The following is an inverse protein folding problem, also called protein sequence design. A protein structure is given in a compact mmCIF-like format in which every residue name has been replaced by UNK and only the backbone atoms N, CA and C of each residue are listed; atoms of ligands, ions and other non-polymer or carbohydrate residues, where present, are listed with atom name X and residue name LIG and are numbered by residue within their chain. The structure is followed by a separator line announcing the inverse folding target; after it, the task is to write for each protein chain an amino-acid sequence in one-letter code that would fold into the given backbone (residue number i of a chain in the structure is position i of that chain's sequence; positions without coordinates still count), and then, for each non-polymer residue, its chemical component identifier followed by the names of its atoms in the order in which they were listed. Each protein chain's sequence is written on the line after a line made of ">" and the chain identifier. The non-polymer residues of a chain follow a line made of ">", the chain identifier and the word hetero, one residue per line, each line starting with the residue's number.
data_IF_339805483286
#
_entry.id   IF_339805483286
#
_cell.length_a   1.000
_cell.length_b   1.000
_cell.length_c   1.000
_cell.angle_alpha   90.00
_cell.angle_beta   90.00
_cell.angle_gamma   90.00
#
_symmetry.space_group_name_H-M   'P 1'
#
loop_
_entity.id
_entity.type
_entity.pdbx_description
1 polymer ?
#
# COMPACT_ATOMS: atom_id res chain seq x y z
N UNK A 1 -13.68 2.66 17.80
CA UNK A 1 -11.85 2.56 17.22
C UNK A 1 -12.53 0.96 17.43
N UNK A 2 -11.81 -0.07 16.64
CA UNK A 2 -11.80 -1.60 17.24
C UNK A 2 -11.37 -2.04 18.21
N UNK A 3 -11.71 -2.63 19.07
CA UNK A 3 -11.46 -3.03 20.17
C UNK A 3 -10.94 -4.70 19.90
N UNK A 4 -9.54 -4.52 19.46
CA UNK A 4 -8.81 -5.93 19.28
C UNK A 4 -8.64 -5.96 20.41
N UNK A 5 -8.92 -7.47 20.78
CA UNK A 5 -8.66 -8.19 22.04
C UNK A 5 -7.14 -8.20 22.95
N UNK A 6 -6.75 -8.29 23.86
CA UNK A 6 -6.16 -8.63 24.49
C UNK A 6 -4.48 -9.76 24.15
N UNK A 7 -3.29 -9.48 23.81
CA UNK A 7 -2.52 -11.02 24.11
C UNK A 7 -1.57 -9.90 25.17
N UNK A 8 -1.25 -10.67 26.30
CA UNK A 8 -0.05 -10.88 26.84
C UNK A 8 1.27 -10.86 26.36
N UNK A 9 1.91 -10.43 27.45
CA UNK A 9 3.41 -10.21 27.01
C UNK A 9 4.15 -11.67 26.80
N UNK A 10 3.04 -12.92 26.24
CA UNK A 10 3.22 -13.72 25.68
C UNK A 10 1.94 -14.24 24.53
N UNK A 11 1.86 -14.85 23.91
CA UNK A 11 1.45 -16.06 23.18
C UNK A 11 1.58 -16.82 23.45
N UNK A 12 1.24 -18.04 24.16
CA UNK A 12 1.25 -19.23 24.16
C UNK A 12 -0.02 -20.28 23.15
N UNK A 13 0.57 -20.51 22.01
CA UNK A 13 0.06 -21.82 21.04
C UNK A 13 0.25 -23.13 21.83
N UNK A 14 -0.11 -23.87 21.13
CA UNK A 14 0.64 -25.38 21.53
C UNK A 14 1.74 -25.67 20.81
N UNK A 15 2.44 -24.41 20.12
CA UNK A 15 3.69 -24.41 18.80
C UNK A 15 4.65 -23.28 19.29
N UNK A 16 4.29 -22.33 19.85
CA UNK A 16 5.17 -21.24 20.18
C UNK A 16 4.84 -20.79 21.29
N UNK A 17 6.15 -20.51 21.56
CA UNK A 17 6.60 -19.10 22.86
C UNK A 17 7.33 -18.13 22.20
N UNK A 18 6.48 -17.21 22.49
CA UNK A 18 6.61 -15.61 21.70
C UNK A 18 6.86 -14.51 23.12
N UNK A 19 8.03 -13.72 22.83
CA UNK A 19 7.83 -12.89 22.96
C UNK A 19 7.14 -11.51 22.14
N UNK A 20 6.38 -10.68 22.39
CA UNK A 20 5.69 -9.66 21.45
C UNK A 20 5.98 -8.41 22.00
N UNK A 21 6.23 -7.10 20.62
CA UNK A 21 6.13 -5.99 21.21
C UNK A 21 5.08 -5.43 19.86
N UNK A 22 4.52 -4.38 20.29
CA UNK A 22 3.36 -3.87 19.74
C UNK A 22 4.13 -3.23 18.40
N UNK A 23 3.52 -2.96 17.49
CA UNK A 23 4.50 -1.88 16.09
C UNK A 23 3.41 -2.06 15.19
N UNK A 24 2.18 -1.73 15.00
CA UNK A 24 0.61 -1.15 14.54
C UNK A 24 -0.34 -1.64 14.64
N UNK A 25 -1.73 -1.26 14.26
CA UNK A 25 -2.82 -1.60 14.12
C UNK A 25 -3.33 -0.85 13.00
N UNK A 26 -4.85 -1.67 12.83
CA UNK A 26 -5.45 -1.17 11.25
C UNK A 26 -7.48 -1.36 12.66
N UNK A 27 -8.19 -0.96 11.63
CA UNK A 27 -9.62 -1.46 11.47
C UNK A 27 -9.51 -2.48 12.36
N UNK A 28 -9.21 -3.72 11.60
CA UNK A 28 -9.83 -5.31 11.24
C UNK A 28 -8.21 -5.57 11.93
N UNK A 29 -7.33 -5.46 12.31
CA UNK A 29 -5.99 -6.22 13.09
C UNK A 29 -5.41 -5.37 14.28
N UNK A 30 -4.34 -5.97 14.31
CA UNK A 30 -3.16 -5.22 15.90
C UNK A 30 -1.95 -6.24 15.13
N UNK A 31 -1.14 -5.88 14.60
CA UNK A 31 0.62 -6.35 14.72
C UNK A 31 1.77 -5.88 15.24
N UNK A 32 2.33 -6.92 15.49
CA UNK A 32 3.05 -7.25 16.33
C UNK A 32 4.48 -8.05 16.37
N UNK A 33 5.64 -7.17 16.76
CA UNK A 33 7.19 -7.75 16.17
C UNK A 33 6.99 -9.01 17.39
N UNK A 34 7.36 -10.28 16.66
CA UNK A 34 7.82 -11.10 17.78
C UNK A 34 8.97 -12.40 17.83
N UNK A 35 9.37 -12.68 18.60
CA UNK A 35 11.06 -13.54 19.06
C UNK A 35 9.88 -15.17 19.28
N UNK A 36 10.11 -15.79 18.18
CA UNK A 36 9.91 -17.36 18.37
C UNK A 36 11.21 -17.46 19.33
N UNK A 37 10.86 -18.38 20.61
CA UNK A 37 11.84 -18.38 21.30
C UNK A 37 12.43 -20.13 21.23
N UNK A 38 11.70 -20.58 20.71
CA UNK A 38 12.33 -21.79 19.75
C UNK A 38 13.29 -21.97 18.98
N UNK A 39 12.82 -21.18 17.52
CA UNK A 39 14.22 -21.49 16.38
C UNK A 39 14.85 -19.82 16.18
N UNK A 40 14.39 -19.01 17.64
CA UNK A 40 15.32 -17.93 17.80
C UNK A 40 15.09 -16.86 17.26
N UNK A 41 14.21 -16.66 15.61
CA UNK A 41 13.93 -15.89 14.66
C UNK A 41 13.22 -15.09 15.06
N UNK A 42 13.06 -13.75 14.21
CA UNK A 42 11.92 -12.77 14.46
C UNK A 42 10.85 -12.55 13.22
N UNK A 43 9.81 -12.63 13.63
CA UNK A 43 8.14 -12.80 13.19
C UNK A 43 8.01 -11.85 13.41
N UNK A 44 6.60 -11.56 11.96
CA UNK A 44 5.93 -10.08 12.45
C UNK A 44 3.49 -11.29 12.62
N UNK A 45 3.87 -10.84 13.64
CA UNK A 45 2.33 -11.08 14.10
C UNK A 45 0.95 -10.73 13.51
N UNK A 46 0.55 -10.94 12.34
CA UNK A 46 -1.00 -9.90 12.73
C UNK A 46 -1.99 -10.95 13.49
N UNK A 47 -2.45 -10.11 14.65
CA UNK A 47 -3.95 -10.95 15.02
C UNK A 47 -5.27 -10.17 14.70
N UNK A 48 -5.89 -10.90 13.49
CA UNK A 48 -7.62 -9.67 13.06
C UNK A 48 -8.41 -9.81 14.06
N UNK A 49 -9.20 -9.25 13.69
CA UNK A 49 -10.73 -9.03 14.38
C UNK A 49 -11.09 -10.53 14.26
N UNK A 50 -12.27 -10.28 15.18
CA UNK A 50 -13.33 -11.68 14.92
C UNK A 50 -13.80 -11.32 13.69
N UNK A 51 -13.80 -11.95 12.55
CA UNK A 51 -14.10 -12.06 10.99
C UNK A 51 -14.06 -12.52 10.33
N UNK A 52 -13.92 -12.38 8.26
CA UNK A 52 -13.65 -13.10 7.72
C UNK A 52 -11.95 -12.50 7.28
N UNK A 53 -12.02 -11.44 7.19
CA UNK A 53 -10.82 -10.20 6.54
C UNK A 53 -9.40 -11.30 6.73
N UNK A 54 -8.89 -12.38 7.73
CA UNK A 54 -7.88 -13.19 7.99
C UNK A 54 -7.74 -13.64 6.84
N UNK A 55 -9.18 -14.83 6.72
CA UNK A 55 -9.22 -15.66 5.72
C UNK A 55 -9.11 -15.05 4.06
N UNK A 56 -9.32 -13.96 3.89
CA UNK A 56 -8.89 -14.00 2.65
C UNK A 56 -7.31 -13.50 2.11
N UNK A 57 -6.76 -13.21 3.21
CA UNK A 57 -4.95 -12.16 2.88
C UNK A 57 -4.43 -13.88 3.17
N UNK A 58 -4.81 -14.69 3.92
CA UNK A 58 -4.67 -16.40 3.75
C UNK A 58 -4.95 -17.18 2.70
N UNK A 59 -5.92 -16.53 1.79
CA UNK A 59 -6.43 -17.57 0.74
C UNK A 59 -5.45 -16.97 -0.44
N UNK A 60 -5.46 -15.28 -0.40
CA UNK A 60 -5.21 -15.05 -1.66
C UNK A 60 -3.44 -15.43 -1.49
N UNK A 61 -2.28 -15.24 -0.45
CA UNK A 61 -1.53 -15.87 -0.41
C UNK A 61 -0.79 -17.25 -0.41
N UNK A 62 -1.47 -17.85 -0.23
CA UNK A 62 -1.64 -19.50 -0.12
C UNK A 62 -1.34 -19.40 -1.97
N UNK A 63 -2.65 -18.66 -2.46
CA UNK A 63 -2.63 -19.07 -3.89
C UNK A 63 -1.34 -18.26 -5.15
N UNK A 64 -1.25 -17.34 -4.56
CA UNK A 64 0.21 -16.75 -4.94
C UNK A 64 1.59 -17.72 -4.37
N UNK A 65 1.59 -18.02 -3.22
CA UNK A 65 2.56 -19.44 -3.36
C UNK A 65 2.25 -20.66 -4.51
N UNK A 66 1.28 -21.01 -4.21
CA UNK A 66 1.21 -22.10 -5.44
C UNK A 66 1.34 -21.66 -6.99
N UNK A 67 1.10 -20.48 -7.37
CA UNK A 67 1.67 -20.30 -8.38
C UNK A 67 2.82 -20.47 -8.85
N UNK A 68 3.42 -19.84 -8.00
CA UNK A 68 5.48 -19.77 -7.69
C UNK A 68 5.40 -21.33 -7.67
N UNK A 69 5.09 -22.16 -7.31
CA UNK A 69 5.48 -23.42 -7.33
C UNK A 69 5.44 -24.30 -8.92
N UNK A 70 4.41 -23.85 -9.32
CA UNK A 70 4.20 -24.50 -10.64
C UNK A 70 5.07 -23.82 -11.63
N UNK A 71 5.56 -22.43 -11.32
CA UNK A 71 6.77 -21.95 -12.17
C UNK A 71 7.97 -22.42 -11.71
N UNK A 72 8.35 -22.22 -10.60
CA UNK A 72 9.91 -23.48 -10.50
C UNK A 72 9.69 -24.26 -10.94
N UNK A 73 8.84 -25.00 -11.18
CA UNK A 73 8.67 -26.71 -11.98
C UNK A 73 9.11 -26.25 -13.25
N UNK A 74 8.70 -24.68 -13.84
CA UNK A 74 9.10 -24.39 -14.93
C UNK A 74 10.23 -24.15 -15.12
N UNK A 75 11.28 -23.70 -14.18
CA UNK A 75 13.04 -23.68 -13.91
C UNK A 75 12.95 -22.10 -14.33
N UNK A 76 11.86 -21.21 -13.86
CA UNK A 76 12.49 -19.57 -13.89
C UNK A 76 11.81 -18.83 -12.59
N UNK A 77 12.50 -18.41 -11.13
CA UNK A 77 11.51 -18.10 -10.48
C UNK A 77 11.72 -16.68 -10.73
N UNK A 78 10.10 -16.00 -10.87
CA UNK A 78 9.89 -14.84 -10.71
C UNK A 78 10.14 -13.32 -10.16
N UNK A 79 10.91 -12.62 -11.19
CA UNK A 79 11.34 -12.04 -9.59
C UNK A 79 10.65 -10.45 -9.14
N UNK A 80 9.84 -10.51 -9.28
CA UNK A 80 8.27 -9.67 -8.21
C UNK A 80 8.00 -10.43 -7.03
N UNK A 81 8.31 -12.33 -7.08
CA UNK A 81 7.98 -12.92 -5.82
C UNK A 81 8.29 -12.11 -4.34
N UNK A 82 9.34 -11.98 -4.29
CA UNK A 82 10.09 -11.61 -3.12
C UNK A 82 10.07 -10.16 -2.90
N UNK A 83 9.13 -9.51 -3.75
CA UNK A 83 7.93 -7.86 -3.72
C UNK A 83 6.96 -7.98 -3.63
N UNK A 84 6.25 -9.31 -2.83
CA UNK A 84 4.89 -9.41 -2.01
C UNK A 84 4.77 -10.45 -0.99
N UNK A 85 4.81 -9.50 0.07
CA UNK A 85 4.48 -10.28 1.79
C UNK A 85 3.79 -10.89 1.49
N UNK A 86 4.02 -12.67 1.92
CA UNK A 86 3.16 -13.56 2.22
C UNK A 86 3.13 -14.51 3.52
N UNK A 87 1.90 -14.74 3.63
CA UNK A 87 1.39 -15.86 5.38
C UNK A 87 2.64 -16.71 5.68
N UNK A 88 3.60 -16.67 6.14
CA UNK A 88 4.56 -17.86 6.37
C UNK A 88 3.47 -19.36 7.19
N UNK A 89 2.71 -18.88 8.37
CA UNK A 89 1.99 -19.99 9.20
C UNK A 89 0.63 -18.94 9.35
N UNK A 90 -0.25 -19.65 9.92
CA UNK A 90 -1.50 -19.37 10.33
C UNK A 90 -1.88 -20.03 11.46
N UNK A 91 -2.68 -19.39 12.41
CA UNK A 91 -3.25 -20.18 13.47
C UNK A 91 -4.36 -19.43 13.86
N UNK A 92 -5.23 -19.88 14.99
CA UNK A 92 -6.46 -19.31 15.85
C UNK A 92 -6.09 -19.38 17.30
N UNK A 93 -6.35 -18.06 17.93
CA UNK A 93 -6.52 -17.87 19.59
C UNK A 93 -8.04 -17.34 19.99
N UNK A 94 -8.49 -18.45 21.13
CA UNK A 94 -9.58 -17.96 21.65
C UNK A 94 -9.60 -16.95 22.50
N UNK A 95 -10.20 -16.08 22.27
CA UNK A 95 -10.34 -14.89 23.14
C UNK A 95 -11.54 -14.05 23.74
N UNK A 96 -11.99 -13.39 24.83
CA UNK A 96 -13.10 -13.50 25.49
C UNK A 96 -14.41 -12.67 24.73
N UNK A 97 -13.76 -12.64 23.14
CA UNK A 97 -14.96 -12.14 22.08
C UNK A 97 -14.96 -12.87 21.32
N UNK A 98 -13.90 -14.42 20.82
CA UNK A 98 -14.68 -15.18 20.41
C UNK A 98 -13.17 -15.36 19.37
N UNK A 99 -13.08 -16.27 18.45
CA UNK A 99 -11.28 -16.54 17.93
C UNK A 99 -11.16 -15.84 17.08
N UNK A 100 -9.84 -15.44 17.45
CA UNK A 100 -8.85 -14.89 16.35
C UNK A 100 -8.21 -15.45 15.39
N UNK A 101 -8.13 -15.04 14.10
CA UNK A 101 -6.74 -15.53 12.99
C UNK A 101 -5.96 -14.98 13.12
N UNK A 102 -4.84 -15.80 13.46
CA UNK A 102 -3.33 -15.11 13.71
C UNK A 102 -2.38 -15.46 12.37
N UNK A 103 -2.06 -14.48 11.87
CA UNK A 103 -1.58 -14.61 10.57
C UNK A 103 0.06 -14.48 10.76
N UNK A 104 1.04 -15.33 10.39
CA UNK A 104 2.38 -14.73 10.82
C UNK A 104 3.24 -14.52 9.29
N UNK A 105 4.72 -13.44 9.48
CA UNK A 105 4.97 -13.11 8.19
C UNK A 105 6.18 -12.59 8.63
N UNK A 106 7.55 -12.91 7.08
CA UNK A 106 8.52 -12.30 7.12
C UNK A 106 8.26 -11.02 8.17
N UNK A 107 9.69 -9.95 9.06
CA UNK A 107 9.24 -9.15 9.60
C UNK A 107 9.78 -8.15 8.14
N UNK A 108 9.54 -7.39 7.96
CA UNK A 108 9.86 -5.69 7.35
C UNK A 108 10.41 -4.66 8.08
N UNK A 109 10.75 -3.54 8.04
CA UNK A 109 11.16 -2.14 8.29
C UNK A 109 9.79 -1.60 8.21
N UNK A 110 9.90 -0.24 8.68
CA UNK A 110 8.46 0.51 8.37
C UNK A 110 8.16 1.04 7.07
N UNK A 111 6.92 1.60 6.67
CA UNK A 111 6.19 1.81 5.36
C UNK A 111 6.59 2.94 5.45
N UNK A 112 6.20 3.14 3.68
CA UNK A 112 6.63 4.06 3.03
C UNK A 112 6.38 5.68 3.01
N UNK A 113 4.93 5.68 3.98
CA UNK A 113 4.10 6.41 4.22
C UNK A 113 5.15 7.04 5.87
N UNK A 114 4.83 6.21 6.56
CA UNK A 114 6.00 6.36 7.81
C UNK A 114 7.12 6.86 7.54
N UNK A 115 8.26 6.29 6.71
CA UNK A 115 9.46 7.00 6.43
C UNK A 115 9.29 8.23 5.87
N UNK A 116 8.02 8.55 4.89
CA UNK A 116 8.43 10.03 4.38
C UNK A 116 7.91 11.05 5.67
N UNK A 117 6.98 10.39 6.15
CA UNK A 117 6.68 11.65 7.13
C UNK A 117 7.08 11.67 8.51
N UNK A 118 8.41 10.55 8.99
CA UNK A 118 8.90 10.79 10.33
C UNK A 118 10.27 11.30 9.71
N UNK A 119 11.02 10.80 8.79
CA UNK A 119 12.80 10.48 8.15
C UNK A 119 12.53 11.70 7.11
N UNK A 120 11.81 12.31 6.49
CA UNK A 120 12.07 13.13 5.45
C UNK A 120 11.47 14.48 5.54
N UNK A 121 12.47 15.41 5.22
CA UNK A 121 12.19 16.72 6.12
C UNK A 121 11.13 17.64 5.27
N UNK A 122 11.19 17.40 4.12
CA UNK A 122 10.03 17.90 3.03
C UNK A 122 8.84 16.75 2.98
N UNK A 123 8.87 15.87 3.91
CA UNK A 123 8.09 14.55 3.69
C UNK A 123 7.88 14.19 1.81
N UNK A 124 9.09 13.98 1.23
CA UNK A 124 9.18 13.31 -0.06
C UNK A 124 10.22 12.95 -0.27
N UNK A 125 10.65 11.73 -1.31
CA UNK A 125 11.79 10.92 -1.39
C UNK A 125 12.23 11.74 -2.62
N UNK A 126 13.98 11.33 -2.77
CA UNK A 126 14.54 11.99 -3.88
C UNK A 126 14.10 11.44 -4.95
N UNK A 127 14.43 11.79 -6.60
CA UNK A 127 14.39 10.71 -7.49
C UNK A 127 14.72 9.85 -7.88
N UNK A 128 15.24 9.60 -7.57
CA UNK A 128 16.56 8.04 -7.52
C UNK A 128 15.53 7.11 -6.41
N UNK A 129 15.55 7.38 -5.29
CA UNK A 129 14.61 6.54 -4.39
C UNK A 129 12.89 6.08 -4.79
N UNK A 130 12.41 7.22 -5.70
CA UNK A 130 11.26 6.78 -6.56
C UNK A 130 11.27 6.08 -7.73
N UNK A 131 12.46 6.24 -8.42
CA UNK A 131 12.32 5.10 -9.70
C UNK A 131 12.78 3.74 -9.19
N UNK A 132 13.72 3.67 -8.41
CA UNK A 132 14.66 2.60 -8.01
C UNK A 132 12.96 1.66 -7.64
N UNK A 133 12.77 2.31 -5.66
CA UNK A 133 10.98 1.48 -5.70
C UNK A 133 10.45 1.27 -6.86
N UNK A 134 10.22 2.01 -7.79
CA UNK A 134 8.91 2.05 -8.84
C UNK A 134 9.25 0.64 -9.40
N UNK A 135 10.11 0.79 -9.90
CA UNK A 135 10.75 -0.29 -10.99
C UNK A 135 10.59 -1.71 -10.25
N UNK A 136 10.76 -2.06 -8.68
CA UNK A 136 10.88 -3.27 -7.88
C UNK A 136 9.47 -3.48 -7.57
N UNK A 137 8.28 -2.61 -7.34
CA UNK A 137 7.31 -2.68 -7.03
C UNK A 137 6.73 -2.82 -8.94
N UNK A 138 7.18 -2.79 -9.58
CA UNK A 138 6.07 -2.89 -10.81
C UNK A 138 6.70 -4.54 -11.34
N UNK A 139 7.75 -4.74 -10.59
CA UNK A 139 7.71 -6.31 -10.36
C UNK A 139 7.35 -7.00 -9.95
N UNK A 140 6.81 -6.49 -8.64
CA UNK A 140 6.04 -7.32 -7.12
C UNK A 140 4.56 -7.42 -8.28
N UNK A 141 4.07 -6.01 -9.12
CA UNK A 141 2.64 -6.45 -9.14
C UNK A 141 2.72 -7.29 -10.96
N UNK A 142 3.59 -7.21 -11.84
CA UNK A 142 3.59 -7.73 -12.47
C UNK A 142 3.12 -9.22 -12.12
N UNK A 143 4.18 -9.79 -11.17
CA UNK A 143 3.50 -11.02 -10.74
C UNK A 143 2.39 -11.48 -10.10
N UNK A 144 1.89 -10.43 -9.35
CA UNK A 144 0.18 -10.87 -8.84
C UNK A 144 -0.59 -10.46 -9.99
N UNK A 145 -0.70 -9.52 -10.77
CA UNK A 145 -1.13 -10.36 -12.21
C UNK A 145 -1.43 -10.93 -13.27
N UNK A 146 -0.08 -11.61 -12.98
CA UNK A 146 0.13 -12.96 -13.98
C UNK A 146 -0.49 -14.33 -13.25
N UNK A 147 -0.46 -13.63 -11.59
CA UNK A 147 -1.21 -15.14 -10.94
C UNK A 147 -2.74 -14.64 -11.17
N UNK A 148 -3.06 -13.33 -11.32
CA UNK A 148 -4.52 -13.26 -11.77
C UNK A 148 -5.01 -12.40 -10.46
N UNK A 149 -4.24 -12.34 -9.51
CA UNK A 149 -4.59 -11.19 -8.12
C UNK A 149 -4.43 -9.09 -9.03
N UNK A 150 -5.50 -9.30 -8.37
CA UNK A 150 -5.36 -7.72 -7.70
C UNK A 150 -5.21 -6.98 -6.56
N UNK A 151 -4.07 -6.12 -6.63
CA UNK A 151 -3.81 -5.58 -4.86
C UNK A 151 -4.89 -4.51 -4.65
N UNK A 152 -5.33 -3.90 -5.71
CA UNK A 152 -6.88 -3.28 -5.46
C UNK A 152 -6.86 -1.97 -4.15
N UNK A 153 -5.64 -2.01 -3.25
CA UNK A 153 -5.37 -0.80 -2.53
C UNK A 153 -3.90 -0.37 -2.11
N UNK A 154 -3.28 -0.38 -3.69
CA UNK A 154 -1.48 0.13 -3.32
C UNK A 154 -2.31 1.78 -2.78
N UNK A 155 -0.86 1.94 -2.21
CA UNK A 155 -0.67 3.02 -1.12
C UNK A 155 0.77 3.02 -0.60
N UNK A 156 1.61 4.18 -0.56
CA UNK A 156 2.53 3.96 0.31
C UNK A 156 2.44 3.61 1.94
N UNK A 157 1.02 3.52 2.61
CA UNK A 157 0.89 2.76 3.63
C UNK A 157 0.76 1.20 3.27
N UNK A 158 0.51 0.66 2.46
CA UNK A 158 1.10 -0.72 2.04
C UNK A 158 2.16 -1.10 1.43
N UNK A 159 3.17 -0.38 1.21
CA UNK A 159 4.31 -0.98 1.21
C UNK A 159 5.56 -0.65 1.76
N UNK A 160 6.02 -1.69 2.61
CA UNK A 160 7.08 -1.60 3.23
C UNK A 160 8.92 -1.62 3.07
N UNK A 161 9.74 -1.41 3.70
CA UNK A 161 10.93 -1.39 3.59
C UNK A 161 11.19 -2.96 3.74
N UNK A 162 12.59 -3.52 2.92
CA UNK A 162 12.63 -4.92 3.62
C UNK A 162 14.16 -4.24 4.24
N UNK A 163 13.79 -5.43 5.72
CA UNK A 163 14.72 -5.09 6.75
C UNK A 163 15.85 -6.24 6.66
N UNK A 164 17.09 -5.80 6.81
CA UNK A 164 18.46 -7.41 7.19
C UNK A 164 18.01 -7.39 8.62
N UNK A 165 18.47 -9.13 8.56
CA UNK A 165 18.34 -9.93 9.88
C UNK A 165 19.03 -8.96 11.23
N UNK A 166 20.16 -7.99 10.45
CA UNK A 166 21.06 -7.69 11.69
C UNK A 166 20.21 -6.54 11.90
N UNK A 167 19.66 -5.61 11.16
CA UNK A 167 18.96 -4.08 11.84
C UNK A 167 17.88 -4.89 12.39
N UNK A 168 17.27 -5.93 12.48
CA UNK A 168 15.43 -6.49 12.74
C UNK A 168 16.41 -7.02 14.26
N UNK A 169 18.01 -7.64 14.69
CA UNK A 169 17.63 -8.11 15.61
C UNK A 169 18.34 -6.52 16.65
N UNK A 170 18.93 -5.62 16.12
CA UNK A 170 19.24 -4.63 16.68
C UNK A 170 17.87 -4.17 17.74
N UNK A 171 17.07 -3.55 16.20
CA UNK A 171 15.45 -2.99 16.70
C UNK A 171 14.75 -3.77 18.13
N UNK A 172 14.94 -5.21 17.93
CA UNK A 172 14.38 -5.95 18.97
C UNK A 172 14.89 -5.68 20.27
N UNK A 173 16.75 -5.84 19.88
CA UNK A 173 17.13 -5.72 21.60
C UNK A 173 17.61 -3.99 22.05
N UNK A 174 16.87 -3.18 21.12
CA UNK A 174 16.12 -1.47 21.69
C UNK A 174 15.23 -1.74 22.05
N UNK A 175 13.93 -2.40 21.65
CA UNK A 175 12.75 -3.03 22.26
C UNK A 175 12.79 -3.84 23.59
N UNK A 176 13.74 -4.38 23.72
CA UNK A 176 14.04 -5.12 25.05
C UNK A 176 14.01 -4.96 25.96
N UNK A 177 15.25 -3.99 25.67
CA UNK A 177 15.56 -2.93 26.88
C UNK A 177 15.17 -2.02 27.33
N UNK A 178 14.44 -1.22 26.40
CA UNK A 178 13.32 -0.34 27.06
C UNK A 178 12.40 -0.86 27.56
N UNK A 179 11.62 -1.64 27.45
CA UNK A 179 10.69 -2.29 28.19
C UNK A 179 11.30 -3.24 29.47
N UNK A 180 12.29 -3.33 29.68
CA UNK A 180 12.58 -3.70 30.84
C UNK A 180 13.10 -2.34 31.53
N UNK A 181 13.49 -1.14 30.95
CA UNK A 181 13.75 -0.01 31.67
C UNK A 181 12.96 0.94 31.97
N UNK A 182 11.83 1.10 30.86
CA UNK A 182 10.42 1.85 30.86
C UNK A 182 9.38 1.35 30.34
N UNK A 183 8.78 0.50 30.96
CA UNK A 183 7.76 0.04 30.16
C UNK A 183 6.68 0.60 29.10
N UNK A 184 6.33 0.45 28.09
CA UNK A 184 5.77 0.84 27.00
C UNK A 184 4.41 1.31 28.08
N UNK A 185 3.61 2.87 28.16
CA UNK A 185 2.60 2.54 27.72
C UNK A 185 1.27 1.96 27.71
N UNK A 186 0.65 1.18 28.94
CA UNK A 186 -0.50 0.64 28.33
C UNK A 186 -1.44 1.00 29.31
N UNK A 187 -3.00 0.80 28.60
CA UNK A 187 -4.24 1.36 29.60
C UNK A 187 -4.60 -0.04 29.80
N UNK A 188 -4.61 -0.14 31.44
CA UNK A 188 -5.08 -1.21 31.89
C UNK A 188 -6.89 -1.17 32.10
N UNK A 189 -7.86 -2.03 31.56
CA UNK A 189 -8.91 -2.25 31.94
C UNK A 189 -9.31 -3.62 32.34
N UNK A 190 -10.57 -3.47 32.89
CA UNK A 190 -11.46 -4.43 33.85
C UNK A 190 -11.39 -6.02 32.85
N UNK A 191 -11.29 -5.99 31.18
CA UNK A 191 -11.30 -7.36 30.79
C UNK A 191 -10.19 -6.92 29.63
N UNK A 192 -8.74 -6.05 29.32
CA UNK A 192 -8.10 -5.85 28.17
C UNK A 192 -6.76 -5.06 28.94
N UNK A 193 -5.68 -5.14 28.06
CA UNK A 193 -4.51 -4.33 27.88
C UNK A 193 -4.48 -3.38 27.03
N UNK A 194 -4.68 -2.19 26.81
CA UNK A 194 -4.34 -1.94 25.38
C UNK A 194 -2.91 -1.00 25.36
N UNK A 195 -2.23 -1.96 24.73
CA UNK A 195 -0.91 -1.43 24.64
C UNK A 195 -0.34 -0.21 23.17
N UNK A 196 0.69 0.83 24.09
CA UNK A 196 0.59 1.47 23.11
C UNK A 196 1.66 0.69 21.86
N UNK A 197 1.16 1.65 20.66
CA UNK A 197 2.11 1.06 19.36
C UNK A 197 4.06 1.63 19.59
N UNK A 198 5.07 0.45 19.38
CA UNK A 198 6.20 1.23 18.99
C UNK A 198 6.78 1.31 17.59
N UNK A 199 7.20 3.18 17.94
CA UNK A 199 7.95 3.30 16.40
C UNK A 199 8.56 2.69 16.17
N UNK A 200 8.72 2.26 14.96
CA UNK A 200 9.67 1.02 14.47
C UNK A 200 10.58 1.66 13.95
N UNK A 201 11.49 2.32 13.67
CA UNK A 201 12.44 3.21 12.88
C UNK A 201 13.88 2.15 12.83
N UNK A 202 13.12 1.69 11.87
CA UNK A 202 14.38 0.20 11.18
C UNK A 202 15.15 1.32 10.61
N UNK A 203 16.45 1.44 10.58
CA UNK A 203 17.00 1.94 9.82
C UNK A 203 17.03 1.50 8.50
N UNK A 204 17.18 2.42 6.87
CA UNK A 204 16.45 2.03 6.03
C UNK A 204 17.80 1.35 5.44
N UNK A 205 18.15 -0.29 5.28
CA UNK A 205 19.46 -0.43 4.95
C UNK A 205 19.53 -0.77 3.14
N UNK A 206 18.12 -0.59 2.23
CA UNK A 206 18.19 -1.18 1.25
C UNK A 206 16.98 -0.02 1.01
N UNK A 207 16.83 0.47 -0.84
CA UNK A 207 15.32 0.87 -1.15
C UNK A 207 14.76 -0.02 -1.67
N UNK A 208 14.58 -1.65 -0.71
CA UNK A 208 13.89 -2.77 -1.24
C UNK A 208 12.63 -2.78 -1.08
N UNK A 209 11.16 -2.65 -1.83
CA UNK A 209 10.28 -2.17 -1.15
C UNK A 209 8.98 -3.86 -1.30
N UNK A 210 8.68 -4.15 -0.32
CA UNK A 210 7.80 -4.76 -0.40
C UNK A 210 6.38 -4.65 -0.51
N UNK A 211 5.21 -4.98 -1.59
CA UNK A 211 4.17 -5.12 -1.59
C UNK A 211 3.10 -5.48 -0.35
N UNK A 212 2.63 -4.81 0.61
CA UNK A 212 1.75 -5.67 1.85
C UNK A 212 0.57 -5.66 1.90
N UNK A 213 -0.46 -6.13 2.58
CA UNK A 213 -1.55 -5.97 2.86
C UNK A 213 -2.97 -6.48 1.72
N UNK A 214 -2.28 -7.94 1.43
CA UNK A 214 -3.43 -8.06 0.24
C UNK A 214 -4.91 -8.83 1.22
N UNK A 215 -4.88 -8.23 2.20
CA UNK A 215 -5.88 -8.99 2.65
C UNK A 215 -7.43 -8.30 2.54
N UNK A 216 -6.87 -6.98 1.51
CA UNK A 216 -8.40 -6.59 0.11
C UNK A 216 -7.65 -6.59 -0.91
N UNK A 217 -6.59 -7.36 -1.37
CA UNK A 217 -6.84 -7.85 -2.70
C UNK A 217 -7.72 -8.91 -3.19
N UNK A 218 -8.39 -8.93 -4.33
CA UNK A 218 -9.59 -9.73 -4.48
C UNK A 218 -9.28 -9.87 -6.20
N UNK A 219 -10.13 -10.65 -6.58
CA UNK A 219 -10.62 -11.29 -7.83
C UNK A 219 -11.49 -10.10 -8.31
N UNK A 220 -11.44 -8.96 -7.72
CA UNK A 220 -12.84 -8.27 -7.58
C UNK A 220 -13.02 -7.51 -6.10
N UNK A 221 -12.87 -5.93 -6.10
CA UNK A 221 -13.48 -4.57 -6.03
C UNK A 221 -13.01 -3.87 -4.55
N UNK A 222 -12.26 -3.35 -5.28
CA UNK A 222 -11.76 -1.87 -3.58
C UNK A 222 -12.63 -0.50 -3.60
N UNK A 223 -12.50 0.32 -2.67
CA UNK A 223 -12.75 1.85 -2.48
C UNK A 223 -11.59 2.08 -1.75
N UNK A 224 -11.13 3.15 -2.12
CA UNK A 224 -10.49 4.11 -1.18
C UNK A 224 -9.71 5.49 -2.08
N UNK A 225 -8.80 6.84 -1.31
CA UNK A 225 -8.35 7.55 -2.21
C UNK A 225 -7.52 7.17 -3.31
N UNK A 226 -6.86 6.01 -3.33
CA UNK A 226 -6.47 5.80 -4.65
C UNK A 226 -6.80 5.16 -5.91
N UNK A 227 -8.17 5.12 -5.69
CA UNK A 227 -8.93 4.98 -6.37
C UNK A 227 -9.67 5.46 -7.88
N UNK A 228 -9.10 4.16 -9.11
CA UNK A 228 -9.67 4.63 -10.21
C UNK A 228 -10.76 4.72 -10.30
N UNK A 229 -11.12 6.06 -11.57
CA UNK A 229 -12.54 6.11 -11.82
C UNK A 229 -13.15 5.76 -12.10
N UNK A 230 -12.97 4.79 -12.37
CA UNK A 230 -13.97 3.42 -12.66
C UNK A 230 -14.70 2.87 -11.63
N UNK A 231 -13.74 2.52 -10.61
CA UNK A 231 -13.90 2.33 -9.08
C UNK A 231 -14.82 3.23 -8.28
N UNK A 232 -14.33 4.20 -8.86
CA UNK A 232 -15.38 5.64 -8.11
C UNK A 232 -17.17 4.99 -8.23
N UNK A 233 -16.83 5.52 -9.88
CA UNK A 233 -18.25 4.96 -10.87
C UNK A 233 -18.88 4.03 -10.74
N UNK A 234 -18.54 2.53 -9.62
CA UNK A 234 -19.09 1.21 -9.84
C UNK A 234 -18.82 0.27 -11.19
N UNK A 235 -17.76 0.89 -12.41
CA UNK A 235 -18.01 0.29 -13.36
C UNK A 235 -17.26 -0.93 -13.71
N UNK A 236 -17.09 -2.09 -14.44
CA UNK A 236 -16.00 -3.28 -14.56
C UNK A 236 -14.68 -2.98 -14.66
N UNK A 237 -13.86 -3.00 -13.88
CA UNK A 237 -12.26 -2.81 -13.50
C UNK A 237 -11.34 -3.95 -13.80
N UNK A 238 -10.50 -3.54 -13.85
CA UNK A 238 -9.28 -5.21 -14.03
C UNK A 238 -7.92 -4.83 -13.48
N UNK A 239 -7.22 -5.86 -13.64
CA UNK A 239 -5.74 -4.85 -12.80
C UNK A 239 -4.99 -3.77 -13.26
N UNK A 240 -5.52 -2.98 -14.26
CA UNK A 240 -5.24 -1.39 -14.48
C UNK A 240 -5.20 -1.06 -13.68
N UNK A 241 -6.53 -0.60 -12.48
CA UNK A 241 -6.33 0.07 -11.36
C UNK A 241 -5.63 0.09 -10.14
N UNK A 242 -4.56 -0.85 -10.22
CA UNK A 242 -3.33 -0.48 -9.62
C UNK A 242 -2.17 -0.02 -10.09
N UNK A 243 -2.33 0.69 -11.92
CA UNK A 243 -1.56 0.94 -12.20
C UNK A 243 -2.39 2.37 -11.76
N UNK A 244 -2.98 2.76 -11.97
CA UNK A 244 -4.02 3.60 -11.77
C UNK A 244 -2.87 4.22 -10.59
N UNK A 245 -3.30 3.34 -9.37
CA UNK A 245 -3.05 3.45 -8.06
C UNK A 245 -1.03 3.81 -7.74
N UNK A 246 -0.27 2.91 -8.63
CA UNK A 246 0.98 3.63 -8.85
C UNK A 246 1.09 4.91 -9.43
N UNK A 247 0.39 5.10 -10.06
CA UNK A 247 0.45 6.78 -11.00
C UNK A 247 0.64 8.08 -9.84
N UNK A 248 -0.86 7.81 -8.90
CA UNK A 248 -1.09 8.42 -7.56
C UNK A 248 0.14 8.42 -6.61
N UNK A 249 0.51 7.44 -6.58
CA UNK A 249 1.58 6.73 -5.31
C UNK A 249 2.72 7.75 -6.01
N UNK A 250 3.36 7.17 -7.15
CA UNK A 250 4.51 7.78 -7.47
C UNK A 250 4.51 9.82 -7.15
N UNK A 251 3.32 10.21 -7.55
CA UNK A 251 3.28 11.56 -7.48
C UNK A 251 3.57 11.89 -5.86
N UNK A 252 2.50 11.36 -5.15
CA UNK A 252 2.89 11.60 -4.11
C UNK A 252 4.30 11.27 -2.76
N UNK A 253 4.47 10.44 -3.40
CA UNK A 253 6.18 10.07 -2.93
C UNK A 253 7.15 11.24 -3.37
N UNK A 254 7.04 11.95 -4.40
CA UNK A 254 7.88 12.81 -4.99
C UNK A 254 7.26 14.47 -5.00
N UNK A 255 5.82 14.86 -4.60
CA UNK A 255 5.53 16.20 -4.55
C UNK A 255 5.37 16.18 -2.67
N UNK A 256 4.46 14.83 -2.18
CA UNK A 256 4.86 15.12 -0.32
C UNK A 256 3.44 15.28 -0.33
N UNK A 257 2.55 15.74 0.44
CA UNK A 257 1.42 15.63 1.06
C UNK A 257 0.56 17.30 1.22
N UNK A 258 1.25 17.74 0.64
CA UNK A 258 0.50 19.47 0.66
C UNK A 258 0.28 19.56 -1.40
N UNK A 259 0.81 18.63 -1.67
CA UNK A 259 0.48 18.61 -3.40
C UNK A 259 0.20 17.32 -3.75
N UNK A 260 -0.47 16.59 -3.27
CA UNK A 260 -1.41 15.53 -3.46
C UNK A 260 -2.46 15.50 -4.65
N UNK A 261 -2.13 14.44 -5.82
CA UNK A 261 -2.45 14.41 -6.91
C UNK A 261 -4.51 14.40 -6.83
N UNK A 262 -4.58 13.65 -5.75
CA UNK A 262 -6.01 14.04 -5.29
C UNK A 262 -6.20 13.44 -4.14
N UNK A 263 -7.26 14.89 -3.36
CA UNK A 263 -7.47 14.54 -2.04
C UNK A 263 -8.74 14.14 -1.28
N UNK A 264 -9.70 14.24 -2.72
CA UNK A 264 -11.15 13.74 -2.76
C UNK A 264 -11.66 13.41 -1.06
N UNK A 265 -11.52 14.78 -0.29
CA UNK A 265 -11.91 14.20 1.00
C UNK A 265 -12.31 16.11 1.49
N UNK A 266 -13.18 16.09 1.88
CA UNK A 266 -13.97 16.97 2.49
C UNK A 266 -14.54 16.83 3.57
N UNK A 267 -14.13 17.71 4.87
CA UNK A 267 -14.46 17.58 6.09
C UNK A 267 -14.07 16.43 6.90
N UNK A 268 -12.85 15.80 6.57
CA UNK A 268 -12.29 14.31 6.59
C UNK A 268 -13.05 13.32 6.12
N UNK A 269 -13.54 13.67 5.69
CA UNK A 269 -14.78 12.57 4.33
C UNK A 269 -14.70 12.33 3.06
N UNK A 270 -14.66 11.19 3.03
CA UNK A 270 -14.21 10.92 1.04
C UNK A 270 -15.42 11.18 0.93
N UNK A 271 -15.01 11.89 0.00
CA UNK A 271 -15.88 12.46 -1.43
C UNK A 271 -16.09 12.59 -2.93
N UNK A 272 -16.42 11.61 -3.38
CA UNK A 272 -16.50 11.07 -4.79
C UNK A 272 -16.39 11.94 -5.35
N UNK A 273 -17.24 13.26 -5.13
CA UNK A 273 -18.19 14.32 -6.05
C UNK A 273 -16.66 15.31 -6.56
N UNK A 274 -15.96 15.69 -4.96
CA UNK A 274 -14.73 15.90 -4.85
C UNK A 274 -13.42 15.81 -5.74
N UNK A 275 -13.41 14.39 -5.81
CA UNK A 275 -12.52 13.66 -6.23
C UNK A 275 -12.70 13.32 -7.62
N UNK A 276 -13.76 12.98 -8.31
CA UNK A 276 -13.93 13.37 -9.54
C UNK A 276 -14.03 14.81 -10.02
N UNK A 277 -14.39 15.42 -9.60
CA UNK A 277 -13.96 16.61 -9.81
C UNK A 277 -12.57 17.45 -9.97
N UNK A 278 -12.06 17.35 -9.10
CA UNK A 278 -10.04 16.96 -9.21
C UNK A 278 -9.61 16.56 -10.26
N UNK A 279 -10.13 14.98 -10.42
CA UNK A 279 -9.55 14.51 -12.07
C UNK A 279 -9.84 15.14 -12.90
N UNK A 280 -11.27 15.43 -13.36
CA UNK A 280 -11.28 16.51 -14.38
C UNK A 280 -10.46 17.83 -14.60
N UNK A 281 -9.90 18.17 -13.13
CA UNK A 281 -9.22 19.18 -13.62
C UNK A 281 -7.82 18.90 -13.76
N UNK A 282 -7.65 17.69 -13.48
CA UNK A 282 -5.85 17.47 -14.09
C UNK A 282 -5.50 16.80 -15.23
N UNK A 283 -7.07 15.92 -16.26
CA UNK A 283 -6.97 15.20 -16.68
C UNK A 283 -8.03 15.84 -17.87
N UNK A 284 -8.53 16.96 -17.72
CA UNK A 284 -9.67 17.51 -18.69
C UNK A 284 -10.87 16.33 -18.52
N UNK A 285 -11.87 16.37 -19.42
CA UNK A 285 -12.98 16.10 -18.94
C UNK A 285 -13.15 14.50 -19.86
N UNK A 286 -13.83 13.41 -19.16
CA UNK A 286 -14.04 12.29 -19.68
C UNK A 286 -14.57 11.97 -21.05
N UNK A 287 -13.90 10.96 -21.65
CA UNK A 287 -14.32 10.65 -23.31
C UNK A 287 -15.69 10.24 -23.19
N UNK A 288 -16.95 10.27 -24.12
CA UNK A 288 -18.15 9.96 -23.84
C UNK A 288 -18.48 8.68 -23.88
N UNK A 289 -17.52 7.80 -24.45
CA UNK A 289 -17.12 6.34 -24.33
C UNK A 289 -17.44 5.96 -22.77
N UNK A 290 -16.57 6.59 -21.96
CA UNK A 290 -16.37 6.83 -21.03
C UNK A 290 -17.51 6.73 -20.34
N UNK A 291 -18.12 7.71 -20.00
CA UNK A 291 -19.63 8.20 -19.86
C UNK A 291 -20.90 7.09 -20.06
N UNK A 292 -20.90 6.60 -20.82
CA UNK A 292 -21.20 5.74 -21.49
C UNK A 292 -21.79 4.44 -20.30
N UNK A 293 -20.12 4.13 -20.09
CA UNK A 293 -20.13 2.58 -19.51
C UNK A 293 -20.98 2.44 -17.85
N UNK A 294 -21.02 3.78 -17.19
CA UNK A 294 -22.22 3.89 -15.74
C UNK A 294 -22.96 4.95 -16.07
N UNK A 295 -24.39 4.20 -15.81
CA UNK A 295 -25.26 5.40 -15.41
C UNK A 295 -25.35 6.30 -13.99
N UNK A 296 -24.19 5.76 -13.07
CA UNK A 296 -23.61 6.88 -12.22
C UNK A 296 -23.28 7.79 -12.31
N UNK A 297 -22.37 7.94 -14.06
CA UNK A 297 -21.93 9.31 -14.41
C UNK A 297 -22.66 10.17 -14.63
N UNK A 298 -24.64 10.06 -15.03
CA UNK A 298 -25.62 11.04 -14.97
C UNK A 298 -25.35 12.21 -13.51
N UNK A 299 -24.90 12.11 -12.68
CA UNK A 299 -24.68 12.29 -11.28
C UNK A 299 -23.81 13.32 -11.59
N UNK A 300 -23.03 13.45 -12.27
CA UNK A 300 -22.14 14.32 -12.30
C UNK A 300 -21.81 15.14 -13.92
N UNK A 301 -22.02 14.62 -14.73
CA UNK A 301 -22.07 14.62 -16.24
C UNK A 301 -23.25 14.48 -16.86
N UNK A 302 -23.84 16.01 -18.16
CA UNK A 302 -24.40 16.25 -18.81
C UNK A 302 -24.57 15.11 -20.23
N UNK A 303 -25.58 15.01 -20.96
CA UNK A 303 -25.36 14.34 -22.08
C UNK A 303 -24.24 14.89 -23.36
N UNK A 304 -24.04 15.74 -22.95
CA UNK A 304 -22.86 16.68 -23.81
C UNK A 304 -21.40 16.07 -23.50
N UNK A 305 -21.52 15.69 -22.04
CA UNK A 305 -19.96 15.06 -21.23
C UNK A 305 -19.96 17.03 -20.64
N UNK A 306 -20.37 17.58 -20.00
CA UNK A 306 -20.34 18.58 -19.31
C UNK A 306 -20.66 18.73 -17.92
N UNK A 307 -19.65 19.00 -16.61
CA UNK A 307 -19.68 18.67 -15.63
C UNK A 307 -21.11 19.80 -15.04
N UNK A 308 -21.51 18.88 -14.73
CA UNK A 308 -23.22 19.39 -13.70
C UNK A 308 -22.91 19.25 -12.43
N UNK A 309 -21.81 18.28 -11.73
CA UNK A 309 -22.24 18.45 -10.44
C UNK A 309 -22.16 20.01 -9.77
N UNK A 310 -22.54 20.06 -7.88
CA UNK A 310 -22.84 21.05 -7.60
C UNK A 310 -21.32 21.54 -6.73
N UNK A 311 -20.43 20.43 -6.63
CA UNK A 311 -18.92 20.85 -6.42
C UNK A 311 -18.01 21.17 -7.64
N UNK A 312 -17.83 22.72 -7.81
CA UNK A 312 -17.15 22.80 -8.83
C UNK A 312 -15.99 22.45 -9.18
N UNK A 313 -15.26 22.13 -10.44
CA UNK A 313 -13.69 21.55 -11.00
C UNK A 313 -12.55 22.72 -10.26
N UNK A 314 -11.63 22.05 -9.90
CA UNK A 314 -10.91 23.15 -9.04
C UNK A 314 -10.10 23.67 -10.14
N UNK A 315 -9.36 24.74 -10.16
CA UNK A 315 -8.47 25.32 -11.04
C UNK A 315 -6.68 24.48 -10.81
N UNK A 316 -6.34 23.35 -10.97
CA UNK A 316 -5.45 22.60 -10.46
C UNK A 316 -4.85 22.07 -11.72
N UNK A 317 -4.79 22.31 -13.23
CA UNK A 317 -4.56 21.36 -14.18
C UNK A 317 -3.29 21.09 -14.01
N UNK A 318 -2.74 19.61 -14.85
CA UNK A 318 -1.29 19.31 -14.86
C UNK A 318 -0.29 20.02 -15.69
N UNK A 319 -0.82 21.18 -15.88
CA UNK A 319 0.24 21.95 -16.24
C UNK A 319 0.07 23.24 -15.26
N UNK A 320 -0.84 23.37 -14.31
CA UNK A 320 -0.63 24.54 -13.01
C UNK A 320 0.08 23.89 -12.19
N UNK A 321 -0.09 22.01 -12.19
CA UNK A 321 1.23 22.24 -11.70
C UNK A 321 2.40 21.86 -11.96
N UNK A 322 2.55 21.46 -13.03
CA UNK A 322 3.63 21.85 -13.42
C UNK A 322 4.55 22.76 -13.26
N UNK A 323 3.75 24.00 -12.87
CA UNK A 323 4.42 25.62 -13.17
C UNK A 323 4.51 25.33 -11.20
N UNK A 324 4.53 24.33 -10.55
CA UNK A 324 4.59 24.75 -9.09
C UNK A 324 5.54 23.41 -8.59
N UNK A 325 5.77 22.42 -9.74
CA UNK A 325 6.75 21.41 -9.08
C UNK A 325 7.84 22.09 -9.54
N UNK A 326 9.13 22.16 -8.69
CA UNK A 326 10.12 23.44 -8.26
C UNK A 326 11.44 22.16 -8.37
N UNK A 327 11.00 20.41 -8.16
CA UNK A 327 12.33 19.84 -7.82
C UNK A 327 12.67 19.64 -8.90
N UNK A 328 12.15 19.21 -9.92
CA UNK A 328 12.54 18.79 -11.33
C UNK A 328 12.69 19.90 -12.31
N UNK A 329 13.19 20.23 -13.60
CA UNK A 329 13.78 21.19 -14.37
C UNK A 329 13.99 19.96 -15.34
N UNK A 330 13.88 20.91 -16.90
CA UNK A 330 14.45 20.34 -17.78
C UNK A 330 13.40 19.29 -18.51
N UNK A 331 14.59 18.13 -19.05
CA UNK A 331 14.09 17.36 -19.58
C UNK A 331 13.70 16.18 -18.08
N UNK A 332 14.16 16.18 -17.05
CA UNK A 332 13.59 15.11 -16.21
C UNK A 332 11.86 15.94 -15.61
N UNK A 333 11.34 16.78 -15.82
CA UNK A 333 10.43 17.02 -15.64
C UNK A 333 9.70 17.22 -16.41
N UNK A 334 9.77 17.10 -17.98
CA UNK A 334 9.25 16.67 -19.36
C UNK A 334 8.82 15.34 -19.41
N UNK A 335 9.68 14.28 -18.96
CA UNK A 335 9.45 12.75 -18.72
C UNK A 335 8.63 12.51 -17.61
N UNK A 336 9.15 13.17 -16.64
CA UNK A 336 7.82 12.67 -15.57
C UNK A 336 6.61 12.92 -15.85
N UNK A 337 6.18 14.58 -16.66
CA UNK A 337 5.06 14.22 -16.54
C UNK A 337 4.43 13.62 -17.09
N UNK A 338 5.26 13.37 -18.48
CA UNK A 338 5.09 12.33 -19.75
C UNK A 338 4.69 10.86 -19.06
N UNK A 339 5.32 10.56 -18.31
CA UNK A 339 4.69 9.03 -17.17
C UNK A 339 3.12 9.25 -16.45
N UNK A 340 3.09 10.90 -16.33
CA UNK A 340 1.93 10.65 -15.26
C UNK A 340 0.92 10.53 -16.32
N UNK A 341 1.25 11.49 -17.64
CA UNK A 341 -0.14 11.28 -18.68
C UNK A 341 -0.10 10.10 -19.01
N UNK A 342 0.80 9.17 -19.45
CA UNK A 342 0.41 7.82 -19.61
C UNK A 342 -0.07 6.80 -18.77
N UNK A 343 -0.34 7.02 -17.60
CA UNK A 343 -0.52 6.73 -16.32
C UNK A 343 -2.01 6.94 -15.80
N UNK A 344 -2.81 8.46 -16.01
CA UNK A 344 -3.81 8.81 -15.69
C UNK A 344 -4.96 9.45 -17.14
N UNK A 345 -5.58 8.31 -17.33
CA UNK A 345 -6.28 7.78 -17.99
C UNK A 345 -7.75 7.29 -17.66
N UNK A 346 -8.72 8.42 -18.39
CA UNK A 346 -9.73 8.00 -18.12
C UNK A 346 -10.37 6.78 -18.35
N UNK A 347 -10.25 5.91 -19.48
CA UNK A 347 -10.31 4.42 -20.16
C UNK A 347 -8.97 3.40 -19.15
N UNK A 348 -9.63 3.04 -18.59
CA UNK A 348 -8.29 1.62 -18.30
C UNK A 348 -7.79 0.91 -19.12
N UNK A 349 -7.97 0.33 -20.50
CA UNK A 349 -7.02 0.43 -21.49
C UNK A 349 -6.57 0.83 -22.29
N UNK A 350 -6.51 2.36 -22.22
CA UNK A 350 -5.56 3.61 -22.94
C UNK A 350 -4.47 3.90 -21.19
N UNK A 351 -4.49 3.44 -20.69
CA UNK A 351 -3.47 3.30 -19.64
C UNK A 351 -2.36 2.34 -20.21
N UNK A 352 -1.21 2.85 -19.96
CA UNK A 352 0.50 2.06 -20.13
C UNK A 352 0.38 0.74 -19.32
N UNK A 353 0.87 -0.53 -19.65
CA UNK A 353 1.23 -2.19 -19.56
C UNK A 353 2.36 -1.20 -18.26
N UNK A 354 1.92 -2.40 -17.66
CA UNK A 354 3.16 -2.64 -16.76
C UNK A 354 4.61 -2.63 -17.31
N UNK A 355 4.39 -3.85 -18.73
CA UNK A 355 6.10 -3.94 -19.38
C UNK A 355 6.26 -2.61 -19.66
N UNK A 356 5.49 -1.43 -20.57
CA UNK A 356 5.51 -0.20 -21.09
C UNK A 356 5.89 0.40 -20.16
N UNK A 357 5.62 0.27 -18.70
CA UNK A 357 6.03 1.47 -17.62
C UNK A 357 7.18 0.54 -16.80
N UNK A 358 7.55 -0.48 -16.91
CA UNK A 358 8.84 -0.90 -16.69
C UNK A 358 10.16 -0.46 -17.97
N UNK A 359 9.74 0.08 -19.11
CA UNK A 359 10.82 0.55 -20.17
C UNK A 359 10.54 2.22 -19.85
N UNK A 360 9.72 2.95 -19.05
CA UNK A 360 10.35 4.35 -19.34
C UNK A 360 11.22 4.80 -19.01
N UNK A 361 10.91 5.75 -19.86
CA UNK A 361 12.15 6.62 -19.70
C UNK A 361 12.54 7.44 -18.34
N UNK A 362 11.62 7.74 -17.56
CA UNK A 362 11.71 8.35 -16.86
C UNK A 362 12.31 7.21 -15.61
N UNK A 363 11.70 6.10 -15.50
CA UNK A 363 11.87 5.38 -14.72
C UNK A 363 13.05 4.08 -14.53
N UNK A 364 13.66 4.72 -15.72
CA UNK A 364 15.22 3.76 -16.22
C UNK A 364 16.40 4.29 -15.90
N UNK A 365 16.29 6.25 -15.83
CA UNK A 365 17.19 7.21 -15.70
C UNK A 365 18.06 6.63 -15.10
N UNK A 366 17.45 5.83 -13.72
CA UNK A 366 18.69 5.20 -12.74
C UNK A 366 19.04 4.10 -13.27
N UNK A 367 18.96 3.30 -13.98
CA UNK A 367 19.45 2.29 -14.60
C UNK A 367 21.01 2.71 -15.42
N UNK A 368 20.55 3.69 -16.25
CA UNK A 368 21.31 3.94 -17.02
C UNK A 368 22.86 4.72 -16.63
N UNK A 369 22.97 5.65 -15.54
CA UNK A 369 23.63 6.07 -14.73
C UNK A 369 24.49 5.55 -13.83
N UNK A 370 24.69 4.11 -13.84
CA UNK A 370 25.41 2.99 -13.13
C UNK A 370 26.45 2.56 -14.22
#
# INVERSE_FOLDING_TARGET
>A
MPKTTTLCASVTSSRLDIRIVKIGFSITSTVWLCRDLKENILLTLKVCTTGKEGDNELTISRHLESQDAYVEMMSSEHPGKDKIRVVLDDFEIEGPHGSHRCLLFTPLGQTYAGFRYYECPEKTLDMKAVQLSMLKILQGLAFMHQSGVVHTDLAPDNIRFGASSASLDQVWACCELSEQTYPTPRKILSDRVIHKTWDLSTPVTCWDPVICDIGLARLGRPGQKYSAPEVILDMEWDHRIDIWSIGVMIWELFEGNTNSLFCGVKDDILDDELHLAEMVSVMGPPPRKFLERSEKCRKYWDCEGNWIATTPVPNQTLETRETRETRLEGEDKAQFLNLARKILRWLPEERSSLGELYMDEWLNQSKLST
#
